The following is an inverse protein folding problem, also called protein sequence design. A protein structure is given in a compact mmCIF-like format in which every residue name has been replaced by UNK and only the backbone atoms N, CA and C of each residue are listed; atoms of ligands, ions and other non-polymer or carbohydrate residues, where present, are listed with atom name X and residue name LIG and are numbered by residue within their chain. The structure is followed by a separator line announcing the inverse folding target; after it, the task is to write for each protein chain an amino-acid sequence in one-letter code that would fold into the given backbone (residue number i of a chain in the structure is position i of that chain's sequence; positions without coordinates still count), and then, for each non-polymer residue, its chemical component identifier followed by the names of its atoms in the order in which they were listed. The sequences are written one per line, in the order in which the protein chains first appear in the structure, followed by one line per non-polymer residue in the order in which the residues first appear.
data_IF_580415252391
#
_entry.id   IF_580415252391
#
_cell.length_a   1.000
_cell.length_b   1.000
_cell.length_c   1.000
_cell.angle_alpha   90.00
_cell.angle_beta   90.00
_cell.angle_gamma   90.00
#
_symmetry.space_group_name_H-M   'P 1'
#
loop_
_entity.id
_entity.type
_entity.pdbx_description
1 polymer ?
#
# COMPACT_ATOMS: atom_id res chain seq x y z
N UNK A 1 -6.96 -27.78 -0.86
CA UNK A 1 -5.56 -28.57 -0.29
C UNK A 1 -5.57 -27.00 1.12
N UNK A 2 -5.29 -26.70 1.95
CA UNK A 2 -4.88 -25.87 2.86
C UNK A 2 -3.40 -25.18 2.59
N UNK A 3 -3.09 -24.49 1.97
CA UNK A 3 -1.99 -24.45 1.84
C UNK A 3 -1.09 -23.13 3.20
N UNK A 4 -0.14 -23.86 3.35
CA UNK A 4 0.74 -23.51 4.77
C UNK A 4 0.90 -22.11 4.73
N UNK A 5 0.68 -21.32 5.67
CA UNK A 5 1.13 -19.74 5.66
C UNK A 5 2.03 -19.71 5.53
N UNK A 6 2.65 -19.12 3.82
CA UNK A 6 4.29 -18.83 3.67
C UNK A 6 4.50 -17.72 4.76
N UNK A 7 5.52 -17.37 5.31
CA UNK A 7 6.34 -16.69 6.25
C UNK A 7 6.60 -15.72 5.10
N UNK A 8 7.17 -15.99 4.08
CA UNK A 8 7.94 -14.92 3.06
C UNK A 8 6.46 -13.72 2.69
N UNK A 9 5.27 -14.61 2.02
CA UNK A 9 4.16 -13.79 1.46
C UNK A 9 3.65 -12.96 2.85
N UNK A 10 3.74 -13.81 4.22
CA UNK A 10 2.76 -12.80 5.47
C UNK A 10 4.21 -11.47 5.63
N UNK A 11 5.20 -11.31 5.97
CA UNK A 11 5.94 -10.57 5.70
C UNK A 11 6.11 -9.69 4.90
N UNK A 12 6.00 -9.75 3.46
CA UNK A 12 5.62 -9.13 2.01
C UNK A 12 4.33 -8.03 2.33
N UNK A 13 3.62 -8.71 3.09
CA UNK A 13 2.16 -8.11 2.92
C UNK A 13 2.50 -6.93 4.09
N UNK A 14 3.38 -6.85 5.07
CA UNK A 14 3.45 -5.84 6.39
C UNK A 14 4.33 -5.15 5.80
N UNK A 15 5.11 -5.72 4.84
CA UNK A 15 6.29 -4.22 4.23
C UNK A 15 5.64 -3.27 3.10
N UNK A 16 3.90 -4.47 2.25
CA UNK A 16 3.85 -3.40 1.39
C UNK A 16 2.63 -2.60 2.04
N UNK A 17 2.10 -3.25 3.10
CA UNK A 17 0.85 -2.02 3.85
C UNK A 17 1.75 -0.97 4.75
N UNK A 18 3.04 -1.33 5.19
CA UNK A 18 3.79 0.12 5.82
C UNK A 18 4.07 0.77 4.83
N UNK A 19 4.50 0.93 3.60
CA UNK A 19 4.96 1.62 2.53
C UNK A 19 3.76 2.38 2.02
N UNK A 20 2.13 1.40 1.99
CA UNK A 20 1.48 1.86 0.97
C UNK A 20 0.89 2.81 2.26
N UNK A 21 0.45 2.79 3.58
CA UNK A 21 0.08 3.90 4.31
C UNK A 21 1.43 4.98 4.33
N UNK A 22 2.42 4.80 4.75
CA UNK A 22 3.30 6.17 4.41
C UNK A 22 3.13 7.19 3.24
N UNK A 23 3.19 6.56 1.92
CA UNK A 23 2.99 6.90 1.03
C UNK A 23 1.25 7.96 0.75
N UNK A 24 0.47 7.03 1.62
CA UNK A 24 -0.90 7.47 1.66
C UNK A 24 -1.02 8.87 2.64
N UNK A 25 -0.30 8.85 3.20
CA UNK A 25 -0.01 9.71 4.52
C UNK A 25 0.67 10.61 4.01
N UNK A 26 1.97 10.51 3.31
CA UNK A 26 2.18 11.62 2.51
C UNK A 26 1.27 12.29 1.74
N UNK A 27 0.54 12.03 0.90
CA UNK A 27 -0.53 12.44 0.12
C UNK A 27 -1.73 12.37 0.84
N UNK A 28 -2.52 12.62 1.82
CA UNK A 28 -2.53 12.89 2.71
C UNK A 28 -2.62 14.81 3.18
N UNK A 29 -1.09 14.71 3.77
CA UNK A 29 -0.72 15.73 4.15
C UNK A 29 -0.45 16.83 3.09
N UNK A 30 0.27 16.05 2.13
CA UNK A 30 0.46 16.83 0.29
C UNK A 30 -0.70 17.84 0.41
N UNK A 31 -1.88 17.15 0.14
CA UNK A 31 -3.20 17.52 -0.46
C UNK A 31 -3.81 18.37 1.12
N UNK A 32 -3.54 18.41 1.80
CA UNK A 32 -3.99 19.03 3.11
C UNK A 32 -3.18 20.40 3.12
N UNK A 33 -1.91 20.35 3.15
CA UNK A 33 -1.08 21.92 3.72
C UNK A 33 0.12 21.92 2.53
N UNK A 34 -0.23 21.63 1.31
CA UNK A 34 0.52 21.69 0.33
C UNK A 34 0.41 23.07 -0.10
N UNK A 35 0.87 24.31 -0.41
CA UNK A 35 0.86 25.34 -0.71
C UNK A 35 0.42 25.90 -1.71
N UNK A 36 1.16 24.62 -3.03
CA UNK A 36 1.16 24.40 -4.34
C UNK A 36 0.59 22.98 -4.52
N UNK A 37 -0.47 22.72 -4.86
CA UNK A 37 -1.03 21.15 -4.93
C UNK A 37 -0.88 21.19 -6.45
N UNK A 38 0.73 19.92 -6.97
CA UNK A 38 1.00 19.42 -8.05
C UNK A 38 0.12 18.16 -8.71
N UNK A 39 -1.03 18.44 -9.38
CA UNK A 39 -1.35 17.32 -10.13
C UNK A 39 -0.39 15.64 -10.46
N UNK A 40 0.31 16.42 -10.87
CA UNK A 40 1.29 15.75 -11.35
C UNK A 40 1.80 14.17 -10.14
N UNK A 41 2.36 15.00 -9.07
CA UNK A 41 2.49 14.55 -7.89
C UNK A 41 1.85 14.05 -7.00
N UNK A 42 0.13 14.66 -7.58
CA UNK A 42 -0.52 13.86 -6.42
C UNK A 42 -0.84 12.71 -7.14
N UNK A 43 -1.00 12.91 -8.22
CA UNK A 43 -1.59 11.47 -9.56
C UNK A 43 -0.14 10.15 -9.51
N UNK A 44 0.79 10.47 -8.88
CA UNK A 44 2.09 9.59 -9.22
C UNK A 44 1.25 9.03 -7.55
N UNK A 45 1.45 9.74 -6.44
CA UNK A 45 1.77 9.62 -5.33
C UNK A 45 0.42 8.43 -4.57
N UNK A 46 -1.31 8.98 -5.74
CA UNK A 46 -2.17 7.84 -5.30
C UNK A 46 -1.89 6.58 -6.14
N UNK A 47 -1.09 6.38 -7.52
CA UNK A 47 -1.09 5.41 -8.03
C UNK A 47 -0.04 4.52 -7.25
N UNK A 48 1.22 5.39 -6.51
CA UNK A 48 2.05 4.46 -5.83
C UNK A 48 1.21 3.77 -4.37
N UNK A 49 0.01 4.66 -3.58
CA UNK A 49 -0.26 4.17 -2.76
C UNK A 49 -1.78 3.14 -2.82
N UNK A 50 -2.31 3.14 -4.18
CA UNK A 50 -3.01 2.22 -4.21
C UNK A 50 -2.33 0.92 -4.71
N UNK A 51 -1.57 0.81 -5.28
CA UNK A 51 -0.83 -0.52 -5.88
C UNK A 51 0.00 -1.26 -4.50
N UNK A 52 0.55 -0.40 -3.64
CA UNK A 52 1.33 -1.34 -2.09
C UNK A 52 0.43 -1.60 -1.06
N UNK A 53 -0.64 -0.80 -1.63
CA UNK A 53 -2.07 -1.11 -0.76
C UNK A 53 -2.86 -2.27 -0.87
N UNK A 54 -3.17 -2.29 -2.53
CA UNK A 54 -3.95 -3.34 -3.04
C UNK A 54 -2.79 -4.69 -3.14
N UNK A 55 -1.60 -4.73 -3.21
CA UNK A 55 -0.90 -6.28 -3.36
C UNK A 55 -0.68 -6.37 -1.98
N UNK A 56 -0.82 -5.25 -0.38
CA UNK A 56 -0.68 -5.91 0.76
C UNK A 56 -1.98 -6.72 1.31
N UNK A 57 -3.35 -6.47 0.96
CA UNK A 57 -4.41 -7.03 1.05
C UNK A 57 -4.01 -8.20 0.02
N UNK A 58 -4.18 -8.14 -0.90
CA UNK A 58 -3.96 -9.57 -1.72
C UNK A 58 -2.98 -10.24 -0.98
N UNK A 59 -1.96 -10.16 -0.53
CA UNK A 59 -1.22 -10.92 0.22
C UNK A 59 -1.66 -11.47 1.40
N UNK A 60 -2.07 -10.33 2.12
CA UNK A 60 -2.93 -10.93 3.53
C UNK A 60 -4.33 -12.20 2.84
N UNK A 61 -4.66 -11.73 1.70
CA UNK A 61 -5.69 -12.75 1.60
C UNK A 61 -5.20 -14.02 1.36
N UNK A 62 -4.55 -14.03 0.68
CA UNK A 62 -3.55 -15.27 0.27
C UNK A 62 -3.06 -16.18 0.71
N UNK A 63 -2.37 -15.21 2.28
CA UNK A 63 -1.77 -16.27 3.66
C UNK A 63 -2.96 -16.70 4.08
N UNK A 64 -4.62 -16.01 4.11
CA UNK A 64 -5.67 -16.65 4.72
C UNK A 64 -6.16 -17.76 4.15
N UNK A 65 -5.61 -17.94 2.62
CA UNK A 65 -6.48 -18.89 1.86
C UNK A 65 -7.21 -18.81 1.20
N UNK A 66 -7.70 -17.09 0.73
CA UNK A 66 -8.58 -16.66 -0.34
C UNK A 66 -8.07 -15.89 -1.38
#
# INVERSE_FOLDING_TARGET
MAQVPSLSLWVLAWIFLFIGLAALTILVVYTRYGREKSVRLSVITIIIASVFLGFSIHFFLLNLGI
#
